data_IF_464760226588
#
_entry.id   IF_464760226588
#
_cell.length_a   1.000
_cell.length_b   1.000
_cell.length_c   1.000
_cell.angle_alpha   90.00
_cell.angle_beta   90.00
_cell.angle_gamma   90.00
#
_symmetry.space_group_name_H-M   'P 1'
#
loop_
_entity.id
_entity.type
_entity.pdbx_description
1 polymer ?
#
# COMPACT_ATOMS: atom_id res chain seq x y z
N UNK A 1 3.99 -1.51 27.80
CA UNK A 1 4.57 -1.13 26.68
C UNK A 1 5.88 -0.67 26.06
N UNK A 2 6.75 -0.18 26.70
CA UNK A 2 7.98 0.67 26.13
C UNK A 2 8.97 -1.06 25.60
N UNK A 3 8.80 -2.03 25.84
CA UNK A 3 9.47 -3.54 25.26
C UNK A 3 8.70 -3.61 24.05
N UNK A 4 7.02 -3.71 23.87
CA UNK A 4 6.53 -4.05 22.27
C UNK A 4 6.68 -2.59 21.33
N UNK A 5 6.69 -1.33 22.17
CA UNK A 5 7.17 -0.23 20.90
C UNK A 5 9.02 -0.02 20.58
N UNK A 6 9.63 -0.82 21.26
CA UNK A 6 10.89 -0.95 20.79
C UNK A 6 10.88 -2.35 19.82
N UNK A 7 9.90 -2.99 20.09
CA UNK A 7 10.22 -4.17 19.14
C UNK A 7 9.47 -3.61 17.97
N UNK A 8 8.52 -2.73 17.35
CA UNK A 8 7.76 -2.04 16.41
C UNK A 8 9.11 -0.91 15.97
N UNK A 9 9.82 -0.29 16.89
CA UNK A 9 10.45 0.62 16.33
C UNK A 9 12.17 -0.37 15.57
N UNK A 10 12.13 -1.22 15.72
CA UNK A 10 12.90 -2.15 15.17
C UNK A 10 12.36 -2.64 13.48
N UNK A 11 11.17 -2.18 12.74
CA UNK A 11 10.27 -2.27 11.78
C UNK A 11 9.57 -3.57 11.98
N UNK A 12 9.20 -4.11 12.60
CA UNK A 12 8.13 -5.06 13.06
C UNK A 12 7.20 -4.73 13.49
N UNK A 13 6.17 -5.53 12.68
CA UNK A 13 4.01 -5.37 12.55
C UNK A 13 4.27 -5.99 13.81
N UNK A 14 2.71 -5.67 15.02
CA UNK A 14 2.94 -6.14 16.07
C UNK A 14 1.28 -5.60 16.03
N UNK A 15 0.10 -6.98 16.29
CA UNK A 15 -1.00 -6.93 15.95
C UNK A 15 -1.51 -7.96 17.62
N UNK A 16 -2.15 -6.90 18.17
CA UNK A 16 -2.27 -7.30 19.58
C UNK A 16 -4.11 -7.07 20.10
N UNK A 17 -4.37 -8.04 20.20
CA UNK A 17 -6.03 -7.48 21.50
C UNK A 17 -5.76 -6.90 22.59
N UNK A 18 -6.26 -5.98 22.89
CA UNK A 18 -6.63 -5.24 23.81
C UNK A 18 -7.91 -4.99 24.84
N UNK A 19 -8.08 -5.63 26.01
CA UNK A 19 -9.71 -5.18 26.49
C UNK A 19 -9.71 -3.62 26.91
N UNK A 20 -8.51 -2.90 27.40
CA UNK A 20 -9.26 -1.69 28.64
C UNK A 20 -7.67 -1.42 28.67
N UNK A 21 -7.29 -0.38 28.09
CA UNK A 21 -5.63 -0.24 28.57
C UNK A 21 -6.02 0.96 29.07
N UNK A 22 -4.96 1.53 29.60
CA UNK A 22 -4.70 2.83 30.00
C UNK A 22 -4.69 3.73 28.75
N UNK A 23 -4.66 5.25 29.35
CA UNK A 23 -4.76 5.98 28.28
C UNK A 23 -2.58 6.32 27.83
N UNK A 24 -1.87 6.39 28.49
CA UNK A 24 -0.44 5.84 28.02
C UNK A 24 -0.51 4.87 27.41
N UNK A 25 -1.48 3.58 27.51
CA UNK A 25 -1.24 3.08 26.42
C UNK A 25 -1.87 2.79 25.87
N UNK A 26 -2.73 3.83 25.11
CA UNK A 26 -3.99 3.40 23.96
C UNK A 26 -2.82 4.36 23.31
N UNK A 27 -2.64 5.66 23.79
CA UNK A 27 -1.92 6.97 22.93
C UNK A 27 -0.70 5.87 22.28
N UNK A 28 0.08 4.85 22.69
CA UNK A 28 1.06 4.18 22.11
C UNK A 28 1.06 3.84 21.08
N UNK A 29 -0.53 3.06 20.65
CA UNK A 29 -0.53 2.87 18.74
C UNK A 29 -0.79 3.80 17.89
N UNK A 30 -0.03 2.81 16.96
CA UNK A 30 -0.12 4.19 15.95
C UNK A 30 -1.60 3.77 15.07
N UNK A 31 -2.43 2.61 14.65
CA UNK A 31 -3.63 2.25 14.45
C UNK A 31 -4.55 1.31 15.29
N UNK A 32 -6.18 1.90 15.30
CA UNK A 32 -6.97 1.30 15.84
C UNK A 32 -8.16 -0.09 14.83
N UNK A 33 -7.95 -1.05 15.05
CA UNK A 33 -8.96 -2.26 14.57
C UNK A 33 -10.31 -2.02 15.52
N UNK A 34 -11.29 -1.39 15.67
CA UNK A 34 -12.63 -1.80 16.62
C UNK A 34 -14.05 -2.20 15.96
N UNK A 35 -14.07 -3.28 17.04
CA UNK A 35 -15.06 -4.47 16.08
C UNK A 35 -16.32 -3.99 17.13
N UNK A 36 -17.50 -4.32 17.18
CA UNK A 36 -18.63 -4.59 17.61
C UNK A 36 -18.89 -5.93 17.51
N UNK A 37 -19.90 -6.42 18.19
CA UNK A 37 -20.68 -7.69 18.59
C UNK A 37 -20.63 -7.90 17.24
N UNK A 38 -20.74 -9.08 16.37
CA UNK A 38 -20.50 -10.11 15.08
C UNK A 38 -19.82 -9.73 14.56
N UNK A 39 -18.03 -9.04 14.71
CA UNK A 39 -17.21 -9.02 14.15
C UNK A 39 -17.14 -8.00 13.24
N UNK A 40 -18.35 -6.94 12.82
CA UNK A 40 -18.33 -5.83 12.06
C UNK A 40 -17.28 -4.86 12.53
N UNK A 41 -16.78 -4.10 11.54
CA UNK A 41 -15.75 -3.32 12.43
C UNK A 41 -16.55 -1.88 12.21
N UNK A 42 -16.14 -1.07 13.06
CA UNK A 42 -16.84 0.56 13.35
C UNK A 42 -15.79 1.57 12.93
N UNK A 43 -14.46 0.80 13.34
CA UNK A 43 -13.52 1.89 13.09
C UNK A 43 -12.09 0.88 12.63
N UNK A 44 -11.55 1.93 11.63
CA UNK A 44 -9.96 1.27 11.01
C UNK A 44 -9.53 2.41 10.88
N UNK A 45 -8.49 2.92 11.97
CA UNK A 45 -7.60 4.30 11.24
C UNK A 45 -6.76 4.54 12.63
N UNK A 46 -6.45 5.63 12.18
CA UNK A 46 -4.81 5.91 12.87
C UNK A 46 -5.43 6.32 14.27
N UNK A 47 -5.34 6.34 15.31
CA UNK A 47 -5.89 6.72 16.51
C UNK A 47 -5.44 8.63 16.65
N UNK A 48 -4.04 9.44 16.30
CA UNK A 48 -3.75 10.43 16.01
C UNK A 48 -2.57 10.49 17.38
N UNK A 49 -2.20 11.81 17.52
CA UNK A 49 -1.28 12.00 18.69
C UNK A 49 -3.12 12.47 19.93
N UNK A 50 -3.29 12.04 21.04
CA UNK A 50 -3.83 11.82 22.17
C UNK A 50 -5.06 11.44 21.56
N UNK A 51 -5.04 10.19 20.68
CA UNK A 51 -6.06 9.78 20.13
C UNK A 51 -7.53 10.64 19.37
N UNK A 52 -6.62 11.62 18.78
CA UNK A 52 -7.33 12.96 18.15
C UNK A 52 -8.24 12.80 17.06
N UNK A 53 -7.49 11.42 15.99
CA UNK A 53 -8.58 11.26 14.88
C UNK A 53 -9.70 10.33 15.41
N UNK A 54 -9.23 9.51 16.28
CA UNK A 54 -11.01 8.84 16.62
C UNK A 54 -11.77 9.42 17.47
N UNK A 55 -11.46 10.33 18.37
CA UNK A 55 -12.45 11.10 18.90
C UNK A 55 -12.82 11.96 17.23
N UNK A 56 -12.13 12.94 17.20
CA UNK A 56 -12.96 13.64 15.37
C UNK A 56 -14.13 12.78 14.93
N UNK A 57 -13.60 11.47 14.54
CA UNK A 57 -14.21 10.31 13.86
C UNK A 57 -15.58 10.19 14.55
N UNK A 58 -15.81 10.09 15.66
CA UNK A 58 -16.70 9.73 16.48
C UNK A 58 -17.49 10.81 17.19
N UNK A 59 -16.88 11.95 17.21
CA UNK A 59 -17.64 13.41 17.77
C UNK A 59 -18.27 13.78 16.51
N UNK A 60 -17.79 13.14 15.22
CA UNK A 60 -18.49 13.94 13.56
C UNK A 60 -19.82 13.09 13.55
N UNK A 61 -19.92 12.35 14.35
CA UNK A 61 -21.72 11.28 14.50
C UNK A 61 -22.83 12.42 15.06
N UNK A 62 -23.65 12.68 14.79
CA UNK A 62 -24.55 13.03 15.08
C UNK A 62 -25.37 12.46 16.17
N UNK A 63 -25.15 13.06 17.34
CA UNK A 63 -25.98 12.65 18.87
C UNK A 63 -24.59 12.02 19.69
N UNK A 64 -23.56 11.49 19.37
CA UNK A 64 -22.55 10.87 19.81
C UNK A 64 -22.66 12.46 21.04
N UNK A 65 -22.11 11.49 22.61
CA UNK A 65 -21.93 12.77 23.44
C UNK A 65 -20.06 12.84 23.31
N UNK A 66 -19.63 14.27 23.25
CA UNK A 66 -17.94 14.57 23.44
C UNK A 66 -17.36 13.82 24.21
N UNK A 67 -16.17 13.81 24.27
CA UNK A 67 -15.72 12.73 25.36
C UNK A 67 -14.86 14.57 26.73
N UNK A 68 -14.90 14.20 27.54
CA UNK A 68 -15.17 15.35 28.44
C UNK A 68 -13.31 15.39 28.86
N UNK A 69 -12.95 15.84 29.57
CA UNK A 69 -11.30 16.40 29.37
C UNK A 69 -10.67 15.65 30.38
N UNK A 70 -9.69 14.99 30.14
CA UNK A 70 -9.03 14.20 30.97
C UNK A 70 -9.54 12.77 30.87
N UNK A 71 -10.86 12.22 30.23
CA UNK A 71 -11.51 10.93 30.08
C UNK A 71 -10.64 10.14 29.34
N UNK A 72 -10.46 8.92 29.47
CA UNK A 72 -10.34 7.40 28.95
C UNK A 72 -10.55 7.31 27.47
N UNK A 73 -9.61 7.59 26.26
CA UNK A 73 -10.88 7.99 25.08
C UNK A 73 -10.80 5.99 24.48
N UNK A 74 -10.13 5.32 25.45
CA UNK A 74 -10.09 3.74 25.00
C UNK A 74 -11.66 3.34 25.56
N UNK A 75 -12.61 4.01 26.86
CA UNK A 75 -13.11 3.56 27.63
C UNK A 75 -14.58 4.50 27.28
N UNK A 76 -14.19 5.86 26.60
CA UNK A 76 -15.56 6.59 26.24
C UNK A 76 -15.93 6.08 24.74
N UNK A 77 -14.84 5.53 23.83
CA UNK A 77 -15.35 4.72 22.59
C UNK A 77 -16.23 3.96 22.71
N UNK A 78 -15.41 3.01 23.90
CA UNK A 78 -16.73 1.69 24.04
C UNK A 78 -17.73 1.93 24.81
N UNK A 79 -17.73 2.95 25.19
CA UNK A 79 -19.32 3.47 25.68
C UNK A 79 -20.25 4.17 24.83
N UNK A 80 -19.55 5.15 23.61
CA UNK A 80 -20.38 5.30 22.82
C UNK A 80 -21.14 4.44 21.86
N UNK A 81 -19.72 3.72 21.16
CA UNK A 81 -20.00 2.28 20.67
C UNK A 81 -21.02 1.24 21.46
N UNK A 82 -21.60 1.39 22.51
CA UNK A 82 -22.55 0.20 23.48
C UNK A 82 -23.69 0.28 22.36
N UNK A 83 -24.55 -1.26 22.83
CA UNK A 83 -25.76 -1.52 22.05
C UNK A 83 -26.63 -0.94 22.38
N UNK A 84 -27.15 0.01 23.49
CA UNK A 84 -27.44 1.01 24.04
C UNK A 84 -27.28 1.77 24.03
N UNK A 85 -26.36 2.63 23.57
CA UNK A 85 -26.26 3.99 22.91
C UNK A 85 -26.26 3.99 21.33
N UNK A 86 -26.13 2.72 20.76
CA UNK A 86 -26.58 2.20 19.47
C UNK A 86 -28.49 2.42 19.08
N UNK A 87 -28.58 1.82 20.12
CA UNK A 87 -30.22 1.57 19.86
C UNK A 87 -30.67 2.95 20.25
N UNK A 88 -30.14 4.10 21.36
CA UNK A 88 -31.07 5.36 21.59
C UNK A 88 -30.86 6.07 20.27
N UNK A 89 -29.64 6.19 19.71
CA UNK A 89 -29.71 7.04 18.62
C UNK A 89 -30.07 6.38 17.36
N UNK A 90 -30.90 5.30 17.42
CA UNK A 90 -31.21 4.51 15.74
C UNK A 90 -30.36 4.64 14.76
N UNK A 91 -28.85 4.53 15.29
CA UNK A 91 -27.81 3.94 14.18
C UNK A 91 -27.28 3.12 14.31
N UNK A 92 -26.92 2.66 13.09
CA UNK A 92 -25.88 1.37 13.03
C UNK A 92 -24.43 1.42 12.79
N UNK A 93 -23.20 1.89 13.66
CA UNK A 93 -22.24 2.29 13.35
C UNK A 93 -21.70 1.62 12.49
N UNK A 94 -21.70 0.24 12.78
CA UNK A 94 -20.96 -0.70 11.49
C UNK A 94 -21.14 0.05 9.98
N UNK A 95 -22.19 0.57 9.62
CA UNK A 95 -22.82 0.70 8.31
C UNK A 95 -22.63 2.25 8.06
N UNK A 96 -22.34 2.76 9.25
CA UNK A 96 -21.57 4.46 9.54
C UNK A 96 -20.28 4.60 9.01
N UNK A 97 -19.75 3.57 9.40
CA UNK A 97 -18.41 2.94 9.34
C UNK A 97 -18.13 2.91 7.58
N UNK A 98 -19.18 1.88 7.10
CA UNK A 98 -18.68 0.86 5.66
C UNK A 98 -19.18 2.30 4.58
N UNK A 99 -19.89 3.51 5.00
CA UNK A 99 -20.00 4.43 3.98
C UNK A 99 -19.15 5.63 4.51
N UNK A 100 -18.53 5.82 5.28
CA UNK A 100 -17.52 6.42 5.89
C UNK A 100 -16.38 7.20 4.69
N UNK A 101 -16.07 8.01 4.95
CA UNK A 101 -14.66 8.93 4.31
C UNK A 101 -13.55 7.60 4.26
N UNK A 102 -13.33 7.28 5.51
CA UNK A 102 -12.41 6.84 6.44
C UNK A 102 -11.89 5.07 5.32
N UNK A 103 -13.31 4.53 5.47
CA UNK A 103 -13.27 3.78 4.35
C UNK A 103 -12.96 3.45 3.15
N UNK A 104 -13.56 4.24 2.68
CA UNK A 104 -14.20 4.13 0.93
C UNK A 104 -12.05 4.81 0.53
N UNK A 105 -11.86 5.43 1.46
CA UNK A 105 -10.55 6.03 1.11
C UNK A 105 -9.27 5.22 1.08
N UNK A 106 -9.24 4.44 2.30
CA UNK A 106 -8.32 3.08 2.35
C UNK A 106 -8.38 1.99 1.30
N UNK A 107 -9.78 2.15 0.92
CA UNK A 107 -9.82 1.35 -0.39
C UNK A 107 -9.51 1.58 -1.80
N UNK A 108 -10.14 2.93 -2.03
CA UNK A 108 -9.75 3.49 -2.75
C UNK A 108 -8.18 3.49 -3.27
N UNK A 109 -7.31 3.86 -2.17
CA UNK A 109 -6.01 4.31 -1.95
C UNK A 109 -5.23 2.61 -2.52
N UNK A 110 -5.68 1.31 -1.93
CA UNK A 110 -5.38 0.73 -2.57
C UNK A 110 -5.45 -0.01 -3.89
N UNK A 111 -7.15 0.38 -4.44
CA UNK A 111 -7.08 -0.02 -5.99
C UNK A 111 -6.76 1.26 -6.84
N UNK A 112 -6.29 2.12 -6.57
CA UNK A 112 -5.42 3.16 -7.31
C UNK A 112 -4.33 3.12 -7.30
N UNK A 113 -3.47 2.12 -6.18
CA UNK A 113 -2.31 1.61 -6.24
C UNK A 113 -1.96 0.46 -7.51
N UNK A 114 -2.98 -0.45 -7.22
CA UNK A 114 -3.44 -1.79 -8.10
C UNK A 114 -3.46 -1.38 -9.48
N UNK A 115 -3.78 -0.49 -9.31
CA UNK A 115 -4.85 -0.19 -11.07
C UNK A 115 -3.90 0.55 -11.75
N UNK A 116 -3.09 1.53 -11.07
CA UNK A 116 -1.95 2.24 -11.53
C UNK A 116 -0.83 1.11 -11.78
N UNK A 117 -0.28 0.19 -11.34
CA UNK A 117 0.89 -0.32 -11.35
C UNK A 117 0.28 -1.75 -12.18
N UNK A 118 -1.14 -2.12 -12.86
CA UNK A 118 -1.59 -2.28 -13.78
C UNK A 118 -1.50 -1.90 -15.02
N UNK A 119 -1.84 -0.39 -15.00
CA UNK A 119 -2.06 -0.08 -15.91
C UNK A 119 -0.53 0.28 -16.62
N UNK A 120 0.29 0.74 -16.02
CA UNK A 120 2.11 0.85 -16.42
C UNK A 120 2.35 -0.01 -17.16
N UNK A 121 2.49 -1.32 -15.93
CA UNK A 121 2.84 -2.66 -16.74
C UNK A 121 2.54 -3.00 -17.85
N UNK A 122 1.36 -2.38 -18.13
CA UNK A 122 0.52 -3.59 -19.71
C UNK A 122 1.35 -2.08 -20.74
N UNK A 123 0.90 -1.12 -20.40
CA UNK A 123 1.44 0.49 -21.27
C UNK A 123 2.63 0.04 -21.97
N UNK A 124 3.53 0.35 -20.41
CA UNK A 124 5.29 -0.01 -20.84
C UNK A 124 5.71 -1.43 -21.27
N UNK A 125 4.83 -2.75 -20.61
CA UNK A 125 5.24 -3.68 -21.28
C UNK A 125 5.21 -4.14 -22.97
N UNK A 126 3.72 -3.38 -23.54
CA UNK A 126 3.75 -3.79 -24.31
C UNK A 126 4.12 -2.38 -25.58
N UNK A 127 4.95 -1.46 -25.23
CA UNK A 127 5.33 -0.55 -25.59
C UNK A 127 6.75 -0.87 -26.20
N UNK A 128 7.74 -1.42 -24.89
CA UNK A 128 8.66 -2.25 -25.01
C UNK A 128 9.20 -3.38 -25.96
N UNK A 129 7.80 -3.80 -25.64
CA UNK A 129 7.84 -4.99 -26.89
C UNK A 129 8.00 -4.81 -28.24
N UNK A 130 6.85 -4.04 -28.63
CA UNK A 130 6.95 -3.56 -29.97
C UNK A 130 8.16 -2.76 -30.53
N UNK A 131 9.23 -1.86 -29.37
CA UNK A 131 10.28 -1.49 -29.72
C UNK A 131 11.48 -2.37 -30.00
N UNK A 132 11.32 -3.35 -29.32
CA UNK A 132 12.80 -4.69 -29.33
C UNK A 132 12.29 -5.16 -30.02
N UNK A 133 11.19 -5.63 -30.59
CA UNK A 133 10.76 -6.71 -31.67
C UNK A 133 11.73 -6.60 -32.92
N UNK A 134 11.75 -5.60 -33.43
CA UNK A 134 12.47 -5.30 -35.00
C UNK A 134 13.69 -5.34 -34.95
N UNK A 135 14.28 -4.94 -33.55
CA UNK A 135 16.21 -4.83 -33.60
C UNK A 135 16.37 -6.54 -33.06
N UNK A 136 15.81 -6.95 -32.89
CA UNK A 136 16.29 -8.80 -32.02
C UNK A 136 16.05 -9.53 -33.14
N UNK A 137 14.81 -9.23 -34.45
CA UNK A 137 14.55 -9.92 -35.46
C UNK A 137 15.82 -9.44 -36.73
N UNK A 138 16.39 -8.55 -36.87
CA UNK A 138 17.74 -8.05 -37.14
C UNK A 138 18.93 -9.07 -36.84
N UNK A 139 19.09 -8.46 -35.50
CA UNK A 139 20.32 -9.47 -34.98
C UNK A 139 19.86 -11.07 -34.85
N UNK A 140 19.29 -11.63 -34.41
CA UNK A 140 18.83 -13.17 -34.87
C UNK A 140 19.30 -13.55 -35.98
N UNK A 141 19.18 -12.54 -36.89
CA UNK A 141 19.45 -13.24 -39.00
C UNK A 141 21.32 -13.07 -38.74
N UNK A 142 21.82 -12.11 -37.96
CA UNK A 142 23.13 -11.85 -37.95
C UNK A 142 23.65 -13.57 -37.05
N UNK A 143 23.32 -13.24 -36.00
CA UNK A 143 23.51 -14.50 -34.99
C UNK A 143 23.43 -16.00 -35.33
N UNK A 144 22.36 -16.32 -36.43
CA UNK A 144 22.40 -17.55 -37.39
C UNK A 144 23.40 -17.96 -37.92
N UNK A 145 23.95 -16.41 -38.49
CA UNK A 145 25.01 -17.00 -39.94
C UNK A 145 26.30 -16.86 -38.64
N UNK A 146 26.63 -16.08 -37.69
CA UNK A 146 27.84 -16.44 -37.12
C UNK A 146 27.69 -17.72 -35.99
N UNK A 147 26.74 -18.16 -35.58
CA UNK A 147 27.03 -19.16 -35.04
C UNK A 147 27.19 -20.24 -35.77
N UNK A 148 26.60 -20.52 -37.11
CA UNK A 148 27.13 -21.44 -38.19
C UNK A 148 28.46 -21.32 -38.55
N UNK A 149 28.89 -19.92 -38.47
CA UNK A 149 30.36 -19.93 -38.51
C UNK A 149 31.19 -20.53 -37.57
N UNK A 150 30.45 -21.08 -36.48
CA UNK A 150 31.72 -21.31 -34.81
C UNK A 150 32.03 -20.35 -34.11
N UNK A 151 31.56 -18.69 -34.56
CA UNK A 151 32.11 -17.75 -34.02
C UNK A 151 31.99 -17.48 -32.57
N UNK A 152 30.66 -17.85 -32.19
CA UNK A 152 30.14 -17.26 -30.22
C UNK A 152 29.07 -18.47 -30.59
N UNK A 153 28.86 -18.81 -28.57
CA UNK A 153 28.06 -20.11 -28.59
C UNK A 153 26.46 -18.64 -27.86
N UNK A 154 25.48 -19.44 -27.43
CA UNK A 154 24.01 -18.59 -27.53
C UNK A 154 24.47 -18.33 -25.87
N UNK A 155 24.99 -18.96 -25.17
CA UNK A 155 24.81 -18.34 -23.71
C UNK A 155 25.15 -16.58 -23.81
N UNK A 156 26.53 -16.59 -24.72
CA UNK A 156 27.42 -15.13 -24.23
C UNK A 156 26.42 -13.96 -24.49
N UNK A 157 25.88 -14.48 -26.00
CA UNK A 157 24.66 -13.56 -26.51
C UNK A 157 23.66 -12.93 -25.67
N UNK A 158 22.73 -14.44 -25.05
CA UNK A 158 21.97 -13.87 -23.60
C UNK A 158 22.34 -13.27 -23.00
N UNK A 159 23.33 -13.36 -22.05
CA UNK A 159 24.25 -12.72 -21.78
C UNK A 159 24.15 -11.13 -21.44
N UNK A 160 24.87 -10.75 -22.67
CA UNK A 160 25.32 -9.52 -23.20
C UNK A 160 23.91 -9.06 -23.30
N UNK A 161 22.82 -10.04 -23.91
CA UNK A 161 21.32 -9.17 -23.85
C UNK A 161 20.62 -8.48 -22.31
N UNK A 162 20.74 -9.38 -21.29
CA UNK A 162 20.15 -9.65 -20.13
C UNK A 162 20.99 -7.92 -19.40
N UNK A 163 22.46 -8.15 -19.86
CA UNK A 163 23.26 -6.77 -19.05
C UNK A 163 23.01 -5.75 -19.93
N UNK A 164 22.51 -5.36 -20.77
CA UNK A 164 22.63 -4.28 -21.62
C UNK A 164 20.70 -3.39 -21.51
N UNK A 165 19.79 -4.53 -21.29
CA UNK A 165 18.32 -4.29 -21.00
C UNK A 165 18.61 -3.79 -19.10
N UNK A 166 19.19 -4.57 -18.09
CA UNK A 166 18.75 -3.88 -17.24
C UNK A 166 18.73 -2.60 -16.59
N UNK A 167 20.13 -1.72 -17.11
CA UNK A 167 19.93 -0.73 -16.84
C UNK A 167 19.08 0.96 -18.04
N UNK A 168 18.98 -0.24 -18.86
CA UNK A 168 18.05 0.63 -19.89
C UNK A 168 16.55 1.04 -19.72
N UNK A 169 16.26 -0.89 -18.45
CA UNK A 169 14.79 -0.43 -17.96
C UNK A 169 14.85 -0.22 -16.62
N UNK A 170 15.85 -0.10 -15.82
CA UNK A 170 15.96 0.67 -14.31
C UNK A 170 15.75 2.11 -14.25
N UNK A 171 16.80 3.01 -15.70
CA UNK A 171 16.24 3.96 -15.65
C UNK A 171 14.51 4.69 -16.21
N UNK A 172 14.75 3.89 -17.23
CA UNK A 172 12.76 3.37 -17.56
C UNK A 172 12.01 3.93 -16.76
N UNK A 173 12.04 2.92 -15.74
CA UNK A 173 11.07 2.54 -14.57
C UNK A 173 11.38 3.71 -13.77
N UNK A 174 12.21 4.48 -13.55
CA UNK A 174 12.87 5.43 -12.51
C UNK A 174 11.93 6.78 -12.98
N UNK A 175 12.12 7.22 -14.43
CA UNK A 175 11.74 8.27 -14.81
C UNK A 175 9.81 8.23 -14.81
N UNK A 176 9.54 6.89 -15.32
CA UNK A 176 7.80 6.80 -15.68
C UNK A 176 7.51 6.70 -13.65
N UNK A 177 8.02 5.74 -13.10
CA UNK A 177 7.89 5.74 -11.40
C UNK A 177 7.05 6.88 -11.18
N UNK A 178 8.65 8.11 -11.26
CA UNK A 178 8.64 9.16 -10.70
C UNK A 178 6.78 9.92 -10.81
N UNK A 179 7.12 10.23 -12.48
CA UNK A 179 5.63 10.87 -12.65
C UNK A 179 4.78 10.30 -12.45
N UNK A 180 4.11 9.04 -12.54
CA UNK A 180 3.28 8.69 -11.79
C UNK A 180 2.57 8.34 -10.60
N UNK A 181 3.61 8.23 -9.53
CA UNK A 181 3.52 8.56 -8.71
C UNK A 181 3.50 9.42 -7.84
N UNK A 182 3.86 10.81 -8.46
CA UNK A 182 3.71 12.25 -8.41
C UNK A 182 1.83 12.34 -8.58
N UNK A 183 1.84 11.80 -10.31
CA UNK A 183 0.12 11.99 -10.64
C UNK A 183 -0.66 11.82 -9.64
N UNK A 184 -0.41 10.44 -9.37
CA UNK A 184 -1.96 9.76 -8.68
C UNK A 184 -1.46 10.80 -6.94
N UNK A 185 -0.89 11.45 -6.72
CA UNK A 185 -0.72 11.77 -5.03
C UNK A 185 -0.29 10.87 -4.22
N UNK A 186 0.24 9.87 -4.23
CA UNK A 186 0.58 9.51 -3.17
C UNK A 186 1.16 9.86 -2.06
N UNK A 187 1.68 9.18 -0.87
CA UNK A 187 2.44 9.90 0.49
C UNK A 187 3.68 9.78 -0.03
N UNK A 188 4.62 10.71 -0.05
CA UNK A 188 6.04 11.18 -0.11
C UNK A 188 7.09 10.52 0.75
N UNK A 189 6.42 8.93 1.18
CA UNK A 189 7.59 8.10 1.82
C UNK A 189 8.70 7.72 1.39
N UNK A 190 9.69 7.80 1.74
CA UNK A 190 10.82 7.47 0.92
C UNK A 190 10.75 5.66 0.86
N UNK A 191 9.90 5.00 1.88
CA UNK A 191 9.95 3.58 2.02
C UNK A 191 8.84 3.10 1.27
N UNK A 192 7.94 4.30 0.69
CA UNK A 192 6.48 3.46 0.19
C UNK A 192 6.81 3.65 -1.20
N UNK A 193 7.82 4.92 -1.71
CA UNK A 193 8.57 5.24 -3.06
C UNK A 193 9.35 4.11 -3.06
N UNK A 194 10.29 3.41 -2.95
CA UNK A 194 11.14 2.29 -3.09
C UNK A 194 9.99 1.19 -3.14
N UNK A 195 9.58 0.76 -2.28
CA UNK A 195 8.42 -0.17 -2.60
C UNK A 195 7.96 -0.49 -3.99
N UNK A 196 7.29 0.57 -4.62
CA UNK A 196 6.56 1.01 -5.51
C UNK A 196 7.70 0.90 -6.83
N UNK A 197 8.69 1.38 -6.70
CA UNK A 197 9.50 1.22 -7.96
C UNK A 197 10.38 0.10 -7.97
N UNK A 198 10.57 -0.70 -6.87
CA UNK A 198 11.05 -2.38 -6.55
C UNK A 198 9.89 -2.72 -7.47
N UNK A 199 8.78 -2.89 -7.33
CA UNK A 199 7.65 -3.85 -7.79
C UNK A 199 7.53 -3.33 -9.44
N UNK A 200 7.65 -2.27 -9.76
CA UNK A 200 7.64 -1.89 -10.74
C UNK A 200 8.86 -2.30 -12.02
N UNK A 201 9.76 -2.28 -11.30
CA UNK A 201 11.09 -2.63 -11.81
C UNK A 201 10.98 -3.87 -12.26
N UNK A 202 10.84 -5.49 -11.24
CA UNK A 202 10.89 -6.33 -11.06
C UNK A 202 9.42 -6.48 -12.10
N UNK A 203 8.71 -6.43 -11.87
CA UNK A 203 7.55 -6.46 -12.69
C UNK A 203 7.50 -6.23 -14.47
N UNK A 204 7.93 -5.18 -15.00
CA UNK A 204 9.06 -4.95 -16.34
C UNK A 204 10.09 -5.55 -16.51
N UNK A 205 10.89 -6.38 -15.84
CA UNK A 205 11.73 -7.12 -16.13
C UNK A 205 11.47 -8.68 -16.35
N UNK A 206 10.35 -8.98 -15.64
CA UNK A 206 9.51 -9.96 -16.07
C UNK A 206 8.58 -10.33 -17.63
N UNK A 207 8.11 -9.22 -17.74
CA UNK A 207 7.14 -9.12 -18.94
C UNK A 207 8.72 -8.89 -20.18
N UNK A 208 10.24 -8.31 -19.69
CA UNK A 208 10.76 -8.29 -21.07
C UNK A 208 11.53 -9.85 -21.09
N UNK A 209 12.03 -10.25 -19.79
CA UNK A 209 12.82 -11.81 -20.57
C UNK A 209 11.82 -12.94 -20.52
N UNK A 210 10.38 -13.00 -20.30
CA UNK A 210 9.39 -13.54 -20.14
C UNK A 210 8.99 -14.05 -21.98
N UNK A 211 9.91 -13.15 -22.58
CA UNK A 211 9.34 -13.42 -24.24
C UNK A 211 10.04 -14.41 -24.56
#
# INVERSE_FOLDING_TARGET
MRTVRNTVDTGRTVVCTIHQPSIDIFDAFDELLLLKRGGEEIYVGPLGRHSSELIKYFEGIDGVNKIKDGYNPATWMLEVTSTAQEAALRVHFAELYKSSELHRKKKQDVFNAMGSMYAAVLFLGVQNATSVQPVVAIERTVFYRERAAGMYYALPYAFGKVVIELPYLFIQTLIYGVIVYAMIGFDWTVTKFFWYLFFMHFTLLYFTFHR
#
